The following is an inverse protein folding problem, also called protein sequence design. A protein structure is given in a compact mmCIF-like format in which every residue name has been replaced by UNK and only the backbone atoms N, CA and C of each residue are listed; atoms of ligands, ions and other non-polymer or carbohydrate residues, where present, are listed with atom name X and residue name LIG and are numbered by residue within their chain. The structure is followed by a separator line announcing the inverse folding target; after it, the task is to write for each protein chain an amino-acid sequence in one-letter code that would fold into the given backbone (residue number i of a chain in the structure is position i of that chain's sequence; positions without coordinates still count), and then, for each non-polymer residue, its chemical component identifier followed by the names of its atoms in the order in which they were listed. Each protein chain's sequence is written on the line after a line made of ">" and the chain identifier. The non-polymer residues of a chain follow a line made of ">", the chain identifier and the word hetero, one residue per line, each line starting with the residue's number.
data_IF_106692892590
#
_entry.id   IF_106692892590
#
_cell.length_a   1.000
_cell.length_b   1.000
_cell.length_c   1.000
_cell.angle_alpha   90.00
_cell.angle_beta   90.00
_cell.angle_gamma   90.00
#
_symmetry.space_group_name_H-M   'P 1'
#
loop_
_entity.id
_entity.type
_entity.pdbx_description
1 polymer ?
#
# COMPACT_ATOMS: atom_id res chain seq x y z
N UNK A 1 -3.98 18.56 7.03
CA UNK A 1 -2.95 19.53 7.67
C UNK A 1 -1.17 19.13 7.59
N UNK A 2 -1.12 17.40 7.41
CA UNK A 2 0.34 17.42 6.87
C UNK A 2 0.57 17.88 6.06
N UNK A 3 -0.35 17.28 4.82
CA UNK A 3 -0.43 18.15 2.94
C UNK A 3 -0.21 19.38 2.93
N UNK A 4 -0.87 20.37 3.42
CA UNK A 4 -1.18 21.61 3.93
C UNK A 4 0.31 22.25 4.44
N UNK A 5 0.92 21.30 5.03
CA UNK A 5 2.97 21.83 5.79
C UNK A 5 3.10 21.80 4.70
N UNK A 6 3.57 20.18 4.25
CA UNK A 6 4.49 20.31 2.98
C UNK A 6 4.11 21.20 1.70
N UNK A 7 2.68 21.86 1.15
CA UNK A 7 2.57 22.55 0.67
C UNK A 7 3.32 23.58 1.13
N UNK A 8 3.19 23.87 1.95
CA UNK A 8 3.50 25.73 2.20
C UNK A 8 5.32 25.41 2.11
N UNK A 9 5.55 24.47 2.55
CA UNK A 9 6.98 24.49 2.97
C UNK A 9 7.82 24.47 1.40
N UNK A 10 7.13 23.42 0.98
CA UNK A 10 7.74 23.67 -0.69
C UNK A 10 7.21 24.65 -1.58
N UNK A 11 6.67 25.50 -1.44
CA UNK A 11 5.97 26.82 -1.66
C UNK A 11 7.09 28.30 -1.26
N UNK A 12 7.78 27.53 0.05
CA UNK A 12 8.85 28.14 0.53
C UNK A 12 10.35 28.80 -0.12
N UNK A 13 10.23 27.76 -0.83
CA UNK A 13 11.27 27.35 -1.44
C UNK A 13 11.58 27.46 -2.88
N UNK A 14 10.29 27.31 -3.60
CA UNK A 14 9.38 27.72 -5.00
C UNK A 14 8.81 28.46 -5.03
N UNK A 15 9.22 29.95 -4.98
CA UNK A 15 8.88 31.63 -5.34
C UNK A 15 8.21 31.25 -6.81
N UNK A 16 6.59 31.57 -7.08
CA UNK A 16 5.59 31.59 -7.92
C UNK A 16 5.12 30.62 -8.20
N UNK A 17 5.20 28.96 -7.52
CA UNK A 17 4.95 27.90 -7.70
C UNK A 17 3.16 27.87 -6.14
N UNK A 18 2.41 27.59 -6.41
CA UNK A 18 1.63 27.44 -5.81
C UNK A 18 0.94 25.90 -5.80
N UNK A 19 0.79 25.04 -4.55
CA UNK A 19 -0.06 24.18 -4.26
C UNK A 19 -1.32 24.14 -3.33
N UNK A 20 -2.62 23.41 -4.07
CA UNK A 20 -3.80 23.80 -3.59
C UNK A 20 -4.06 21.76 -3.57
N UNK A 21 -3.64 21.56 -2.54
CA UNK A 21 -4.24 20.23 -1.53
C UNK A 21 -5.28 19.60 -1.70
N UNK A 22 -6.25 19.39 -2.23
CA UNK A 22 -7.61 18.78 -2.08
C UNK A 22 -7.79 17.22 -1.72
N UNK A 23 -8.77 17.33 -0.79
CA UNK A 23 -9.10 15.90 -0.64
C UNK A 23 -10.23 15.11 -1.03
N UNK A 24 -9.82 13.92 -1.72
CA UNK A 24 -10.95 13.66 -2.91
C UNK A 24 -11.79 12.36 -2.44
N UNK A 25 -11.26 11.81 -1.06
CA UNK A 25 -12.15 10.71 -0.03
C UNK A 25 -11.01 9.42 -0.49
N UNK A 26 -11.48 8.87 -0.44
CA UNK A 26 -10.61 6.68 -0.70
C UNK A 26 -10.17 6.89 -1.97
N UNK A 27 -9.25 6.18 -1.58
CA UNK A 27 -8.48 5.66 -3.57
C UNK A 27 -9.00 5.82 -4.18
N UNK A 28 -10.52 5.14 -3.81
CA UNK A 28 -11.74 4.69 -5.47
C UNK A 28 -12.37 5.96 -5.97
N UNK A 29 -12.44 7.00 -5.12
CA UNK A 29 -12.83 8.28 -4.88
C UNK A 29 -12.02 8.63 -5.81
N UNK A 30 -10.49 8.68 -5.33
CA UNK A 30 -9.71 9.95 -6.01
C UNK A 30 -9.38 9.77 -7.50
N UNK A 31 -8.87 7.94 -7.53
CA UNK A 31 -8.93 7.33 -8.92
C UNK A 31 -10.52 8.35 -9.96
N UNK A 32 -11.38 7.62 -9.19
CA UNK A 32 -12.48 8.38 -10.22
C UNK A 32 -12.76 9.72 -10.87
N UNK A 33 -12.68 10.77 -9.42
CA UNK A 33 -12.44 11.81 -9.71
C UNK A 33 -11.39 12.71 -10.87
N UNK A 34 -10.31 11.65 -10.34
CA UNK A 34 -8.90 12.40 -11.37
C UNK A 34 -9.49 11.86 -12.66
N UNK A 35 -9.85 10.53 -13.02
CA UNK A 35 -10.18 10.41 -14.19
C UNK A 35 -11.23 11.27 -14.97
N UNK A 36 -12.08 11.76 -14.00
CA UNK A 36 -13.35 12.50 -14.53
C UNK A 36 -12.48 13.78 -14.87
N UNK A 37 -11.72 14.72 -13.99
CA UNK A 37 -10.81 16.03 -14.29
C UNK A 37 -10.14 15.53 -15.32
N UNK A 38 -9.37 14.67 -15.91
CA UNK A 38 -8.86 14.21 -17.39
C UNK A 38 -9.90 14.48 -18.21
N UNK A 39 -10.96 14.13 -18.36
CA UNK A 39 -11.61 13.71 -19.51
C UNK A 39 -12.31 15.07 -19.52
N UNK A 40 -12.76 16.17 -18.32
CA UNK A 40 -12.86 17.25 -18.44
C UNK A 40 -12.42 18.17 -18.70
N UNK A 41 -11.26 17.98 -19.09
CA UNK A 41 -10.00 19.01 -19.47
C UNK A 41 -8.90 19.76 -18.46
N UNK A 42 -9.61 18.84 -17.09
CA UNK A 42 -8.79 19.63 -16.01
C UNK A 42 -8.04 19.34 -15.15
N UNK A 43 -7.22 17.94 -15.20
CA UNK A 43 -6.39 17.12 -14.88
C UNK A 43 -6.02 17.79 -13.44
N UNK A 44 -5.73 17.46 -12.27
CA UNK A 44 -4.94 17.15 -11.17
C UNK A 44 -3.61 17.41 -11.73
N UNK A 45 -2.24 17.98 -11.70
CA UNK A 45 -1.23 17.92 -11.63
C UNK A 45 -0.26 16.66 -11.13
N UNK A 46 -0.69 15.93 -9.68
CA UNK A 46 -0.34 14.83 -9.22
C UNK A 46 -1.84 14.50 -8.53
N UNK A 47 -1.45 13.03 -8.43
CA UNK A 47 -2.30 12.38 -7.11
C UNK A 47 -1.78 10.81 -6.80
N UNK A 48 -2.53 11.26 -5.73
CA UNK A 48 -2.19 9.69 -4.95
C UNK A 48 -2.70 8.76 -4.96
N UNK A 49 -2.32 7.68 -5.45
CA UNK A 49 -3.36 6.70 -5.89
C UNK A 49 -2.83 5.31 -5.58
N UNK A 50 -3.26 4.60 -5.57
CA UNK A 50 -2.78 2.81 -5.52
C UNK A 50 -1.74 2.75 -6.49
N UNK A 51 -0.69 1.91 -6.08
CA UNK A 51 -0.22 0.90 -7.64
C UNK A 51 -0.83 0.21 -8.54
N UNK A 52 -1.69 -0.32 -8.52
CA UNK A 52 -2.84 -1.23 -8.67
C UNK A 52 -3.25 -0.34 -10.03
N UNK A 53 -3.91 1.31 -9.86
CA UNK A 53 -4.26 1.86 -10.40
C UNK A 53 -3.88 2.34 -11.69
N UNK A 54 -2.29 2.03 -11.95
CA UNK A 54 -1.06 2.29 -12.68
C UNK A 54 -1.50 2.54 -14.01
N UNK A 55 -2.09 0.93 -14.24
CA UNK A 55 -2.59 0.24 -15.48
C UNK A 55 -3.96 0.96 -15.90
N UNK A 56 -4.49 1.53 -15.32
CA UNK A 56 -5.74 2.02 -15.77
C UNK A 56 -5.45 3.34 -16.80
N UNK A 57 -4.60 3.82 -15.92
CA UNK A 57 -3.57 5.42 -15.90
C UNK A 57 -3.37 5.06 -17.10
N UNK A 58 -2.49 4.29 -17.43
CA UNK A 58 -1.82 4.20 -18.60
C UNK A 58 -2.42 3.78 -20.02
N UNK A 59 -3.51 2.76 -19.76
CA UNK A 59 -4.29 2.37 -20.88
C UNK A 59 -5.67 3.95 -21.18
N UNK A 60 -5.69 4.12 -20.22
CA UNK A 60 -6.45 6.08 -20.48
C UNK A 60 -5.97 6.76 -21.06
N UNK A 61 -4.36 7.27 -21.15
CA UNK A 61 -3.84 7.96 -21.61
C UNK A 61 -3.68 9.15 -20.61
N UNK A 62 -3.69 8.85 -19.33
CA UNK A 62 -4.18 10.15 -17.53
C UNK A 62 -2.99 10.51 -17.19
N UNK A 63 -1.64 9.42 -17.29
CA UNK A 63 -0.66 9.78 -16.91
C UNK A 63 0.83 10.08 -18.02
N UNK A 64 1.92 10.38 -17.70
CA UNK A 64 2.93 10.41 -18.22
C UNK A 64 4.08 9.73 -17.20
N UNK A 65 5.05 9.22 -17.86
CA UNK A 65 5.89 8.84 -17.44
C UNK A 65 7.47 9.38 -16.84
N UNK A 66 8.20 9.60 -15.95
CA UNK A 66 8.76 10.47 -14.86
C UNK A 66 9.85 10.37 -15.83
N UNK A 67 9.90 9.46 -16.61
CA UNK A 67 11.51 9.07 -17.62
C UNK A 67 11.31 10.74 -18.55
N UNK A 68 10.35 11.31 -18.57
CA UNK A 68 10.07 11.98 -19.73
C UNK A 68 10.25 13.25 -19.36
N UNK A 69 10.15 13.60 -17.95
CA UNK A 69 10.07 14.62 -17.51
C UNK A 69 11.28 15.06 -16.53
N UNK A 70 12.28 13.78 -16.11
CA UNK A 70 13.62 13.70 -15.90
C UNK A 70 14.73 14.14 -17.04
N UNK A 71 15.58 15.14 -16.60
CA UNK A 71 16.13 16.09 -17.95
C UNK A 71 17.78 15.69 -17.40
N UNK A 72 17.59 15.97 -15.98
CA UNK A 72 19.23 16.45 -15.55
C UNK A 72 19.77 15.40 -15.10
N UNK A 73 21.22 15.48 -14.53
CA UNK A 73 21.83 14.28 -13.17
C UNK A 73 21.03 14.02 -12.16
N UNK A 74 20.96 15.74 -11.83
CA UNK A 74 20.39 15.88 -10.44
C UNK A 74 18.87 14.74 -10.26
N UNK A 75 18.18 15.45 -11.21
CA UNK A 75 16.71 14.67 -11.13
C UNK A 75 16.67 13.07 -10.99
N UNK A 76 17.68 12.56 -12.15
CA UNK A 76 18.47 10.91 -12.17
C UNK A 76 18.38 10.65 -10.83
N UNK A 77 19.36 11.58 -10.18
CA UNK A 77 20.23 10.95 -8.60
C UNK A 77 18.87 10.78 -7.94
N UNK A 78 18.23 12.11 -7.72
CA UNK A 78 17.08 11.53 -7.16
C UNK A 78 16.11 10.97 -7.30
N UNK A 79 15.82 10.15 -8.36
CA UNK A 79 15.12 8.69 -8.64
C UNK A 79 15.63 7.71 -8.16
N UNK A 80 16.96 7.44 -8.04
CA UNK A 80 18.30 6.69 -8.04
C UNK A 80 18.06 6.84 -6.62
N UNK A 81 17.48 7.80 -5.98
CA UNK A 81 17.74 7.66 -4.34
C UNK A 81 16.47 6.80 -3.68
N UNK A 82 15.62 6.61 -4.13
CA UNK A 82 14.47 5.57 -3.63
C UNK A 82 15.18 4.55 -3.40
N UNK A 83 14.33 3.41 -2.61
CA UNK A 83 14.61 2.04 -2.70
C UNK A 83 14.40 1.26 -3.78
N UNK A 84 15.09 0.24 -4.40
CA UNK A 84 14.93 -0.28 -5.44
C UNK A 84 13.44 -0.96 -5.30
N UNK A 85 13.28 -1.64 -3.89
CA UNK A 85 11.86 -2.49 -3.71
C UNK A 85 10.78 -1.97 -3.64
N UNK A 86 10.81 -0.54 -3.29
CA UNK A 86 9.60 0.53 -3.29
C UNK A 86 9.45 1.04 -4.75
N UNK A 87 10.14 1.24 -5.57
CA UNK A 87 10.05 1.49 -7.22
C UNK A 87 9.33 0.24 -7.66
N UNK A 88 9.82 -0.90 -7.45
CA UNK A 88 9.10 -2.07 -8.42
C UNK A 88 7.71 -1.75 -8.93
N UNK A 89 6.81 -1.60 -7.37
CA UNK A 89 5.24 -1.39 -7.63
C UNK A 89 5.05 0.11 -8.84
N UNK A 90 6.07 0.99 -9.08
CA UNK A 90 5.76 2.07 -10.05
C UNK A 90 6.13 2.27 -11.03
N UNK A 91 6.75 1.00 -11.77
CA UNK A 91 7.51 0.76 -13.07
C UNK A 91 7.17 -0.70 -13.98
N UNK A 92 6.75 0.00 -15.27
CA UNK A 92 6.19 -0.88 -16.30
C UNK A 92 7.00 -0.39 -17.40
N UNK A 93 7.01 -1.68 -18.13
CA UNK A 93 7.34 -1.74 -19.24
C UNK A 93 8.84 -0.36 -19.69
N UNK A 94 9.44 -1.14 -18.95
CA UNK A 94 10.79 0.07 -19.01
C UNK A 94 10.84 1.76 -18.43
N UNK A 95 9.76 2.08 -17.96
CA UNK A 95 9.65 3.08 -17.50
C UNK A 95 8.63 3.77 -16.58
N UNK A 96 9.20 4.59 -15.63
CA UNK A 96 8.86 5.08 -14.20
C UNK A 96 7.24 5.82 -14.25
N UNK A 97 6.18 5.41 -13.90
CA UNK A 97 5.17 6.01 -13.94
C UNK A 97 4.81 6.55 -12.69
N UNK A 98 5.05 6.49 -11.80
CA UNK A 98 5.01 6.56 -10.23
C UNK A 98 6.04 6.72 -9.25
N UNK A 99 5.84 7.60 -7.79
CA UNK A 99 6.97 8.05 -7.21
C UNK A 99 6.38 7.81 -5.90
N UNK A 100 6.86 6.35 -5.28
CA UNK A 100 6.51 6.29 -3.62
C UNK A 100 6.39 7.22 -2.98
N UNK A 101 5.06 7.50 -2.61
CA UNK A 101 4.90 8.25 -1.43
C UNK A 101 4.65 7.52 -0.25
N UNK A 102 3.75 6.21 -0.12
CA UNK A 102 3.76 5.53 1.50
C UNK A 102 3.92 4.17 0.93
N UNK A 103 4.57 3.45 1.69
CA UNK A 103 4.04 2.18 1.31
C UNK A 103 4.25 1.40 3.10
N UNK A 104 3.15 0.32 2.76
CA UNK A 104 2.27 -0.69 3.45
C UNK A 104 3.00 -2.21 3.28
N UNK A 105 3.12 -2.76 4.49
CA UNK A 105 3.44 -4.40 4.37
C UNK A 105 2.58 -4.74 5.49
N UNK A 106 2.26 -6.56 5.01
CA UNK A 106 1.03 -6.90 5.97
C UNK A 106 2.15 -7.45 7.25
N UNK A 107 1.87 -7.19 8.51
CA UNK A 107 2.43 -8.01 9.65
C UNK A 107 1.36 -8.36 10.72
N UNK A 108 2.19 -9.45 11.02
CA UNK A 108 1.28 -9.95 12.32
C UNK A 108 1.26 -9.23 13.58
N UNK A 109 -0.24 -9.10 14.27
CA UNK A 109 -0.37 -8.42 15.36
C UNK A 109 -0.88 -10.23 16.74
N UNK A 110 -0.27 -10.38 17.37
CA UNK A 110 -0.78 -11.31 18.47
C UNK A 110 -1.01 -11.05 19.83
N UNK A 111 -2.04 -11.82 20.35
CA UNK A 111 -2.58 -11.82 22.12
C UNK A 111 -1.06 -12.16 22.40
N UNK A 112 -0.10 -11.71 23.17
CA UNK A 112 0.92 -12.37 24.16
C UNK A 112 -0.04 -13.26 25.31
N UNK A 113 -1.21 -12.83 26.16
CA UNK A 113 -1.88 -13.24 27.12
C UNK A 113 -2.07 -14.76 26.26
N UNK A 114 -2.90 -14.82 25.38
CA UNK A 114 -4.09 -15.85 24.52
C UNK A 114 -2.72 -16.66 24.56
N UNK A 115 -1.52 -16.16 23.90
CA UNK A 115 -0.69 -17.13 23.86
C UNK A 115 -0.01 -17.80 25.45
N UNK A 116 -0.05 -16.79 26.04
CA UNK A 116 0.75 -18.04 27.21
C UNK A 116 -0.44 -18.80 28.02
N UNK A 117 -1.96 -18.59 28.02
CA UNK A 117 -2.88 -19.30 27.68
C UNK A 117 -3.18 -20.42 27.26
N UNK A 118 -2.50 -20.63 25.74
CA UNK A 118 -2.60 -21.56 24.75
C UNK A 118 -1.17 -22.39 24.97
N UNK A 119 -0.36 -22.10 25.84
CA UNK A 119 1.04 -22.96 26.61
C UNK A 119 2.01 -22.52 25.33
N UNK A 120 1.56 -21.33 24.61
CA UNK A 120 2.70 -20.57 23.79
C UNK A 120 3.47 -19.82 24.18
N UNK A 121 4.84 -19.82 23.82
CA UNK A 121 5.74 -18.70 23.60
C UNK A 121 5.26 -17.11 23.00
N UNK A 122 4.94 -16.28 24.32
CA UNK A 122 4.19 -15.19 23.96
C UNK A 122 5.08 -14.38 23.14
N UNK A 123 6.56 -14.71 23.18
CA UNK A 123 7.78 -13.58 22.43
C UNK A 123 8.29 -13.94 21.86
N UNK A 124 7.37 -14.88 21.05
CA UNK A 124 8.07 -15.61 20.07
C UNK A 124 6.66 -15.91 19.21
N UNK A 125 6.98 -15.34 17.94
CA UNK A 125 5.86 -15.36 16.90
C UNK A 125 5.82 -16.43 15.79
N UNK A 126 5.17 -17.37 15.03
CA UNK A 126 5.36 -18.26 14.01
C UNK A 126 5.83 -18.14 13.08
N UNK A 127 7.26 -19.07 12.92
CA UNK A 127 8.17 -18.88 11.57
C UNK A 127 7.86 -19.27 10.67
N UNK A 128 6.60 -20.18 10.31
CA UNK A 128 6.13 -20.70 9.32
C UNK A 128 4.80 -20.82 8.97
N UNK A 129 3.83 -20.61 7.66
CA UNK A 129 2.36 -21.15 7.71
C UNK A 129 2.05 -22.22 8.07
N UNK A 130 2.68 -23.04 8.25
CA UNK A 130 2.17 -24.44 9.13
C UNK A 130 2.27 -24.19 10.51
N UNK A 131 3.03 -23.68 11.37
CA UNK A 131 3.10 -23.10 12.28
C UNK A 131 1.92 -22.24 12.91
N UNK A 132 2.18 -21.35 11.85
CA UNK A 132 0.79 -20.42 11.98
C UNK A 132 -0.70 -21.14 12.03
N UNK A 133 -0.97 -22.16 11.27
CA UNK A 133 -2.02 -22.56 11.33
C UNK A 133 -2.01 -23.64 12.60
N UNK A 134 -0.85 -24.22 13.38
CA UNK A 134 -1.03 -25.27 14.49
C UNK A 134 -1.40 -23.69 15.67
N UNK A 135 -0.93 -22.73 15.60
CA UNK A 135 -1.19 -21.91 16.99
C UNK A 135 -2.21 -21.56 16.52
N UNK A 136 -3.10 -21.15 15.58
CA UNK A 136 -4.36 -20.97 15.57
C UNK A 136 -5.47 -21.90 15.81
N UNK A 137 -4.81 -22.95 15.81
CA UNK A 137 -6.19 -24.61 16.40
C UNK A 137 -5.44 -24.44 18.01
N UNK A 138 -4.28 -24.44 18.32
CA UNK A 138 -4.37 -24.20 19.82
C UNK A 138 -5.63 -22.70 20.62
N UNK A 139 -4.77 -21.43 19.52
CA UNK A 139 -5.59 -20.25 20.38
C UNK A 139 -7.49 -20.38 19.97
N UNK A 140 -7.89 -21.15 19.15
CA UNK A 140 -8.97 -21.61 19.25
C UNK A 140 -10.39 -21.50 20.20
N UNK A 141 -10.90 -21.16 21.15
CA UNK A 141 -11.27 -21.80 22.35
C UNK A 141 -13.15 -22.04 21.89
N UNK A 142 -13.85 -23.06 22.19
CA UNK A 142 -15.09 -23.54 22.29
C UNK A 142 -15.64 -23.45 23.51
N UNK A 143 -16.44 -23.27 23.89
CA UNK A 143 -17.35 -23.71 24.97
C UNK A 143 -17.89 -25.05 25.00
N UNK A 144 -18.98 -25.51 25.76
CA UNK A 144 -19.62 -26.92 26.39
C UNK A 144 -20.33 -27.62 24.78
N UNK A 145 -20.89 -26.62 24.42
CA UNK A 145 -21.57 -27.34 22.75
C UNK A 145 -20.89 -26.99 21.71
N UNK A 146 -19.67 -26.84 22.04
CA UNK A 146 -19.02 -26.47 20.28
C UNK A 146 -18.37 -25.51 19.84
N UNK A 147 -19.46 -24.52 20.65
CA UNK A 147 -19.53 -23.11 19.40
C UNK A 147 -17.97 -22.76 19.85
N UNK A 148 -17.64 -21.82 19.07
CA UNK A 148 -16.08 -21.17 18.83
C UNK A 148 -16.67 -20.01 19.63
N UNK A 149 -15.92 -20.02 20.74
CA UNK A 149 -16.48 -18.35 21.12
C UNK A 149 -15.14 -17.58 21.06
N UNK A 150 -13.66 -17.72 20.76
CA UNK A 150 -12.30 -17.24 20.42
C UNK A 150 -11.70 -17.75 18.76
N UNK A 151 -12.02 -17.47 17.74
CA UNK A 151 -10.84 -17.49 16.64
C UNK A 151 -9.24 -17.12 16.97
N UNK A 152 -8.53 -18.35 16.65
CA UNK A 152 -7.33 -18.20 16.98
C UNK A 152 -6.32 -17.67 16.13
N UNK A 153 -7.21 -17.36 14.54
CA UNK A 153 -6.63 -16.10 13.37
C UNK A 153 -7.98 -15.23 13.04
N UNK A 154 -7.53 -14.12 13.35
CA UNK A 154 -8.33 -13.53 12.08
C UNK A 154 -7.42 -13.08 10.84
N UNK A 155 -7.74 -13.46 9.46
CA UNK A 155 -7.89 -13.16 8.38
C UNK A 155 -8.37 -11.98 7.85
N UNK A 156 -8.31 -10.72 7.49
CA UNK A 156 -8.77 -9.36 6.62
C UNK A 156 -9.89 -10.04 5.06
N UNK A 157 -10.96 -9.78 5.58
CA UNK A 157 -11.96 -10.15 4.43
C UNK A 157 -12.65 -8.79 3.74
N UNK A 158 -12.26 -7.63 3.94
CA UNK A 158 -12.62 -6.50 3.61
C UNK A 158 -11.32 -5.06 3.52
N UNK A 159 -11.38 -3.72 3.08
CA UNK A 159 -10.54 -3.22 2.78
C UNK A 159 -9.65 -3.86 1.83
N UNK A 160 -8.26 -4.18 2.29
CA UNK A 160 -7.45 -5.02 1.28
C UNK A 160 -7.03 -5.96 1.23
N UNK A 161 -8.03 -7.11 1.29
CA UNK A 161 -7.72 -8.44 1.91
C UNK A 161 -6.93 -9.19 0.69
N UNK A 162 -6.87 -8.72 -0.68
CA UNK A 162 -6.19 -9.08 -2.00
C UNK A 162 -4.26 -8.98 -1.49
N UNK A 163 -4.09 -8.30 -0.19
CA UNK A 163 -2.22 -8.18 -0.13
C UNK A 163 -1.95 -9.19 0.66
N UNK A 164 -2.66 -10.12 1.53
CA UNK A 164 -2.58 -10.90 1.93
C UNK A 164 -2.34 -12.26 0.93
N UNK A 165 -3.46 -12.48 0.06
CA UNK A 165 -3.61 -13.76 -1.04
C UNK A 165 -2.65 -13.55 -1.72
N UNK A 166 -2.05 -12.72 -2.66
CA UNK A 166 -0.92 -11.81 -3.05
C UNK A 166 0.34 -12.57 -2.20
N UNK A 167 0.71 -12.23 -1.21
CA UNK A 167 1.47 -12.32 -0.44
C UNK A 167 1.55 -13.94 -0.11
N UNK A 168 0.81 -14.85 0.52
CA UNK A 168 0.55 -16.06 -0.17
C UNK A 168 0.95 -16.64 -0.99
N UNK A 169 0.57 -16.48 -2.12
CA UNK A 169 0.36 -16.92 -3.67
C UNK A 169 2.01 -16.25 -3.94
N UNK A 170 2.88 -15.62 -3.72
CA UNK A 170 3.60 -15.35 -4.39
C UNK A 170 4.72 -16.21 -3.66
N UNK A 171 4.69 -16.71 -2.23
CA UNK A 171 5.68 -17.42 -1.54
C UNK A 171 5.31 -18.86 -1.57
N UNK A 172 4.35 -19.20 -2.13
CA UNK A 172 3.83 -20.59 -2.78
C UNK A 172 4.17 -20.87 -4.15
N UNK A 173 4.87 -19.81 -4.34
CA UNK A 173 5.93 -19.88 -6.25
C UNK A 173 4.49 -19.53 -7.18
N UNK A 174 3.97 -19.05 -6.75
CA UNK A 174 2.47 -18.79 -8.26
C UNK A 174 2.40 -17.16 -8.09
N UNK A 175 2.90 -16.41 -9.08
CA UNK A 175 3.22 -15.61 -9.59
C UNK A 175 2.05 -15.12 -10.64
#
# INVERSE_FOLDING_TARGET
>A
KIIDAFAADFEKDNPGIRIKPIYSGTYQDTITKALTAVKGGEPPVTSILLSTDMYTLIDEDAIVPFDDLIRTPEDQAWLRSFYPAFMENSQTGGKTWGIPFQRSTIVLYWNKEAFKEAGLDPNRPPASWKEQVEYAQKLTKRDASGKVTQWGIQIPSSGFPYWLFQALAIQAGTN
#
